data_IF_333641589222
#
_entry.id   IF_333641589222
#
_cell.length_a   1.000
_cell.length_b   1.000
_cell.length_c   1.000
_cell.angle_alpha   90.00
_cell.angle_beta   90.00
_cell.angle_gamma   90.00
#
_symmetry.space_group_name_H-M   'P 1'
#
loop_
_entity.id
_entity.type
_entity.pdbx_description
1 polymer ?
#
# COMPACT_ATOMS: atom_id res chain seq x y z
N UNK A 1 0.27 -6.77 -17.02
CA UNK A 1 0.18 -6.86 -15.40
C UNK A 1 1.05 -5.48 -14.95
N UNK A 2 -0.14 -5.50 -13.57
CA UNK A 2 -0.48 -4.58 -12.61
C UNK A 2 -0.08 -4.66 -11.52
N UNK A 3 0.44 -4.07 -10.38
CA UNK A 3 0.85 -4.36 -9.12
C UNK A 3 -0.23 -3.48 -8.22
N UNK A 4 -0.92 -3.58 -7.29
CA UNK A 4 -1.53 -3.50 -6.37
C UNK A 4 -1.25 -3.16 -4.95
N UNK A 5 -1.69 -2.06 -4.35
CA UNK A 5 -1.27 -1.77 -3.01
C UNK A 5 -2.11 -2.96 -2.02
N UNK A 6 -1.34 -3.29 -1.23
CA UNK A 6 -1.61 -3.83 0.20
C UNK A 6 -1.44 -3.43 1.66
N UNK A 7 -1.32 -2.06 1.54
CA UNK A 7 -1.04 -1.35 2.44
C UNK A 7 -2.32 -1.67 3.64
N UNK A 8 -3.51 -1.24 2.98
CA UNK A 8 -4.75 -0.78 3.59
C UNK A 8 -5.34 -2.50 4.66
N UNK A 9 -5.15 -3.47 3.46
CA UNK A 9 -5.94 -4.58 3.88
C UNK A 9 -4.71 -5.46 5.53
N UNK A 10 -3.62 -4.85 4.91
CA UNK A 10 -2.61 -5.51 6.15
C UNK A 10 -2.34 -4.75 7.30
N UNK A 11 -2.60 -3.58 7.20
CA UNK A 11 -2.92 -2.72 8.34
C UNK A 11 -4.25 -2.80 8.74
N UNK A 12 -5.43 -3.01 8.30
CA UNK A 12 -6.56 -3.88 9.11
C UNK A 12 -5.61 -5.08 9.55
N UNK A 13 -5.32 -6.18 9.27
CA UNK A 13 -5.06 -7.23 10.14
C UNK A 13 -4.42 -7.17 10.94
N UNK A 14 -3.54 -6.21 11.28
CA UNK A 14 -2.83 -5.55 12.26
C UNK A 14 -3.28 -5.04 13.58
N UNK A 15 -4.33 -4.26 13.09
CA UNK A 15 -5.14 -3.32 13.98
C UNK A 15 -4.81 -2.22 13.64
N UNK A 16 -4.00 -1.53 13.02
CA UNK A 16 -3.28 -0.46 12.97
C UNK A 16 -4.06 0.58 12.06
N UNK A 17 -4.40 1.48 12.34
CA UNK A 17 -5.47 2.72 12.23
C UNK A 17 -4.37 3.44 11.17
N UNK A 18 -5.21 4.29 10.57
CA UNK A 18 -3.94 5.42 9.53
C UNK A 18 -3.66 6.13 10.66
N UNK A 19 -4.61 6.94 11.35
CA UNK A 19 -3.57 7.80 12.34
C UNK A 19 -2.63 7.14 12.44
N UNK A 20 -2.15 6.05 13.31
CA UNK A 20 -1.28 5.53 13.69
C UNK A 20 -0.18 5.07 13.00
N UNK A 21 -0.90 4.52 11.83
CA UNK A 21 0.19 4.51 10.67
C UNK A 21 1.08 5.46 10.21
N UNK A 22 0.74 6.48 9.93
CA UNK A 22 1.15 7.79 9.44
C UNK A 22 2.50 7.99 9.83
N UNK A 23 1.63 8.61 11.55
CA UNK A 23 2.93 8.63 12.88
C UNK A 23 4.07 7.61 13.00
N UNK A 24 3.97 6.46 13.09
CA UNK A 24 4.60 5.30 13.22
C UNK A 24 5.75 5.13 12.55
N UNK A 25 4.98 5.41 11.10
CA UNK A 25 5.57 5.02 9.56
C UNK A 25 6.53 6.27 9.43
N UNK A 26 6.42 7.72 9.88
CA UNK A 26 6.76 9.11 9.43
C UNK A 26 6.53 9.14 7.91
N UNK A 27 5.00 8.85 7.54
CA UNK A 27 4.30 9.08 5.89
C UNK A 27 3.22 10.41 6.22
N UNK A 28 3.02 11.23 5.55
CA UNK A 28 2.13 11.94 5.67
C UNK A 28 0.75 11.45 5.73
N UNK A 29 -0.10 12.15 6.53
CA UNK A 29 -1.59 11.49 6.39
C UNK A 29 -2.09 11.56 4.97
N UNK A 30 -1.36 12.51 4.36
CA UNK A 30 -2.33 12.47 2.78
C UNK A 30 -1.76 11.74 2.22
N UNK A 31 -0.37 11.38 2.08
CA UNK A 31 0.07 9.94 1.39
C UNK A 31 -0.51 8.39 1.47
N UNK A 32 -0.83 7.97 2.86
CA UNK A 32 -1.59 7.57 3.42
C UNK A 32 -3.19 7.22 2.91
N UNK A 33 -3.72 8.54 2.80
CA UNK A 33 -5.38 8.68 2.53
C UNK A 33 -5.39 8.19 1.08
N UNK A 34 -3.98 8.49 0.02
CA UNK A 34 -4.17 8.12 -1.23
C UNK A 34 -3.98 6.79 -1.62
N UNK A 35 -2.91 6.44 -1.01
CA UNK A 35 -2.67 4.58 -0.88
C UNK A 35 -4.27 4.26 -0.81
N UNK A 36 -4.70 4.40 0.43
CA UNK A 36 -5.99 3.60 0.83
C UNK A 36 -7.26 3.37 -0.25
N UNK A 37 -7.24 4.89 -0.69
CA UNK A 37 -8.44 5.51 -1.83
C UNK A 37 -7.92 4.80 -3.07
N UNK A 38 -6.61 4.66 -3.63
CA UNK A 38 -6.07 4.32 -4.93
C UNK A 38 -5.14 2.95 -4.72
N UNK A 39 -5.52 2.05 -5.00
CA UNK A 39 -4.57 1.03 -4.57
C UNK A 39 -3.77 0.78 -5.95
N UNK A 40 -3.80 1.82 -6.70
CA UNK A 40 -2.83 1.81 -8.46
C UNK A 40 -1.87 2.83 -7.82
N UNK A 41 -2.10 3.67 -6.92
CA UNK A 41 -1.35 4.40 -6.24
C UNK A 41 0.48 4.44 -6.30
N UNK A 42 0.54 5.29 -7.19
CA UNK A 42 2.29 5.38 -7.24
C UNK A 42 2.90 6.05 -6.10
N UNK A 43 3.62 4.89 -5.75
CA UNK A 43 4.68 5.23 -4.42
C UNK A 43 5.96 4.96 -4.54
N UNK A 44 6.59 5.26 -3.57
CA UNK A 44 8.35 4.81 -3.79
C UNK A 44 8.78 3.54 -2.72
N UNK A 45 9.10 2.82 -3.32
CA UNK A 45 10.15 1.59 -2.26
C UNK A 45 10.18 2.15 -0.75
N UNK A 46 10.61 3.70 -0.68
CA UNK A 46 11.35 4.23 0.48
C UNK A 46 9.95 4.11 1.47
N UNK A 47 8.61 4.68 0.69
CA UNK A 47 7.83 4.66 1.39
C UNK A 47 6.89 3.51 2.31
N UNK A 48 7.37 2.86 0.74
CA UNK A 48 6.81 1.39 1.61
C UNK A 48 7.47 0.31 2.01
N UNK A 49 8.75 0.78 2.27
CA UNK A 49 9.90 0.09 3.47
C UNK A 49 9.54 0.80 4.74
N UNK A 50 8.99 1.79 4.66
CA UNK A 50 8.69 2.40 6.14
C UNK A 50 7.71 2.17 6.71
N UNK A 51 6.68 1.50 5.42
CA UNK A 51 5.00 0.88 6.26
C UNK A 51 5.32 -0.30 6.16
N UNK A 52 6.18 -0.74 5.99
CA UNK A 52 6.34 -2.49 5.76
C UNK A 52 7.06 -2.67 7.43
N UNK A 53 8.08 -2.17 7.82
CA UNK A 53 8.44 -2.08 8.73
C UNK A 53 7.75 -1.47 10.24
N UNK A 54 6.83 -0.74 10.03
CA UNK A 54 5.75 -0.45 11.20
C UNK A 54 4.73 -1.67 11.13
N UNK A 55 4.20 -2.28 9.85
CA UNK A 55 3.64 -3.54 9.76
C UNK A 55 4.21 -4.50 10.47
N UNK A 56 5.53 -4.90 10.42
CA UNK A 56 6.18 -5.93 10.62
C UNK A 56 5.96 -7.09 9.88
N UNK A 57 5.94 -6.24 8.16
CA UNK A 57 5.94 -7.43 7.71
C UNK A 57 7.11 -7.05 6.30
N UNK A 58 7.41 -8.33 5.34
CA UNK A 58 8.40 -7.36 4.47
C UNK A 58 7.81 -7.02 3.60
N UNK A 59 8.41 -5.82 2.46
CA UNK A 59 7.54 -5.16 2.17
C UNK A 59 6.67 -5.57 0.72
N UNK A 60 7.45 -7.12 0.30
CA UNK A 60 6.35 -7.69 -1.10
C UNK A 60 4.95 -7.85 -0.31
N UNK A 61 4.92 -7.94 0.65
CA UNK A 61 3.69 -8.68 1.51
C UNK A 61 2.37 -7.34 1.56
N UNK A 62 3.23 -5.87 1.20
CA UNK A 62 2.23 -4.68 0.65
C UNK A 62 1.60 -4.19 -1.06
N UNK A 63 2.44 -5.19 -1.42
CA UNK A 63 1.80 -5.52 -2.92
C UNK A 63 1.66 -6.99 -3.65
N UNK A 64 0.86 -6.63 -4.54
CA UNK A 64 0.69 -8.06 -5.66
C UNK A 64 0.18 -8.08 -6.79
N UNK A 65 0.64 -9.05 -7.56
CA UNK A 65 0.17 -8.76 -8.95
C UNK A 65 -1.11 -9.17 -9.32
N UNK A 66 -1.54 -8.32 -10.45
CA UNK A 66 -2.90 -8.56 -10.25
C UNK A 66 -3.11 -8.53 -11.89
N UNK A 67 -4.31 -9.26 -12.83
CA UNK A 67 -3.92 -9.12 -14.16
C UNK A 67 -4.53 -7.73 -14.56
N UNK A 68 -4.43 -7.90 -15.66
CA UNK A 68 -4.42 -6.50 -16.58
C UNK A 68 -5.50 -6.48 -17.96
N UNK A 69 -6.37 -7.52 -17.11
CA UNK A 69 -7.90 -7.78 -17.91
C UNK A 69 -8.31 -6.21 -18.66
N UNK A 70 -8.18 -5.29 -17.75
CA UNK A 70 -8.88 -4.11 -18.07
C UNK A 70 -8.25 -3.46 -19.74
N UNK A 71 -6.75 -3.54 -19.26
CA UNK A 71 -6.04 -3.18 -20.61
C UNK A 71 -6.41 -3.79 -21.68
N UNK A 72 -6.10 -5.56 -21.13
CA UNK A 72 -6.07 -6.31 -22.20
C UNK A 72 -7.51 -6.47 -22.97
N UNK A 73 -8.63 -6.15 -22.33
CA UNK A 73 -9.66 -5.51 -23.23
C UNK A 73 -10.25 -4.50 -24.03
N UNK A 74 -9.28 -3.74 -23.99
CA UNK A 74 -9.35 -2.37 -24.49
C UNK A 74 -8.34 -2.34 -25.73
N UNK A 75 -8.04 -3.68 -25.86
CA UNK A 75 -6.98 -3.68 -27.71
C UNK A 75 -7.55 -4.46 -28.35
#
# INVERSE_FOLDING_TARGET
MAVRLRVKEVAREKGISMGKLHRAADVSYKTIKRIYSDPFYATTTITLGKLAKVLGVPPGDLIEEVPDSKEESNQ
#
